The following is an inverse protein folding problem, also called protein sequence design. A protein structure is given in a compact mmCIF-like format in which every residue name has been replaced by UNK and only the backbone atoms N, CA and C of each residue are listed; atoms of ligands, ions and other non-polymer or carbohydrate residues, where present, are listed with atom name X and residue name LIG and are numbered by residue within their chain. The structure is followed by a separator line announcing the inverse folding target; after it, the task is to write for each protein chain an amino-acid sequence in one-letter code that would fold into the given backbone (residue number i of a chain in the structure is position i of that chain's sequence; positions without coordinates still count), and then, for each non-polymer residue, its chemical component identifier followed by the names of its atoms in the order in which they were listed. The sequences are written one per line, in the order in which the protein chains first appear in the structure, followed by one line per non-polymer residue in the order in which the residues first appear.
data_IF_873922718470
#
_entry.id   IF_873922718470
#
_cell.length_a   1.000
_cell.length_b   1.000
_cell.length_c   1.000
_cell.angle_alpha   90.00
_cell.angle_beta   90.00
_cell.angle_gamma   90.00
#
_symmetry.space_group_name_H-M   'P 1'
#
loop_
_entity.id
_entity.type
_entity.pdbx_description
1 polymer ?
#
# COMPACT_ATOMS: atom_id res chain seq x y z
N UNK A 1 -1.27 -16.93 -0.59
CA UNK A 1 -2.64 -16.58 -1.54
C UNK A 1 -1.68 -16.38 -3.03
N UNK A 2 -2.47 -17.48 -3.94
CA UNK A 2 -1.56 -17.54 -5.07
C UNK A 2 -2.48 -16.36 -6.05
N UNK A 3 -2.10 -15.62 -6.82
CA UNK A 3 -2.27 -14.82 -7.81
C UNK A 3 -2.42 -15.01 -8.68
N UNK A 4 -3.47 -15.49 -9.09
CA UNK A 4 -4.55 -15.55 -10.46
C UNK A 4 -3.84 -14.63 -11.48
N UNK A 5 -3.81 -15.65 -12.88
CA UNK A 5 -3.28 -14.79 -13.82
C UNK A 5 -3.50 -13.38 -14.16
N UNK A 6 -2.67 -12.35 -13.95
CA UNK A 6 -2.48 -11.32 -13.73
C UNK A 6 -2.57 -10.60 -14.99
N UNK A 7 -2.82 -9.02 -14.72
CA UNK A 7 -3.31 -8.05 -15.64
C UNK A 7 -1.63 -7.75 -16.91
N UNK A 8 -0.87 -8.30 -16.14
CA UNK A 8 0.81 -7.85 -17.00
C UNK A 8 0.43 -8.49 -18.31
N UNK A 9 0.25 -9.59 -18.62
CA UNK A 9 0.23 -9.74 -20.01
C UNK A 9 -1.04 -9.27 -20.88
N UNK A 10 -2.21 -8.46 -20.31
CA UNK A 10 -2.72 -8.34 -21.20
C UNK A 10 -2.32 -6.86 -21.39
N UNK A 11 -1.78 -6.10 -20.15
CA UNK A 11 -1.44 -4.75 -20.70
C UNK A 11 0.07 -4.53 -21.31
N UNK A 12 0.29 -5.43 -21.83
CA UNK A 12 1.89 -5.70 -22.89
C UNK A 12 0.97 -5.90 -24.06
N UNK A 13 0.36 -6.44 -24.16
CA UNK A 13 -0.53 -6.48 -25.35
C UNK A 13 -1.48 -5.41 -25.98
N UNK A 14 -2.12 -4.75 -25.15
CA UNK A 14 -2.33 -3.62 -25.05
C UNK A 14 -1.56 -2.22 -25.43
N UNK A 15 -0.06 -2.71 -24.73
CA UNK A 15 0.63 -1.45 -25.14
C UNK A 15 1.17 -1.70 -26.92
N UNK A 16 1.42 -2.84 -26.83
CA UNK A 16 1.71 -2.88 -28.26
C UNK A 16 0.72 -2.56 -29.45
N UNK A 17 -0.73 -2.20 -29.32
CA UNK A 17 -1.55 -1.44 -30.05
C UNK A 17 -1.96 -0.50 -30.60
N UNK A 18 -1.55 0.47 -31.62
CA UNK A 18 -1.93 1.67 -31.92
C UNK A 18 -2.36 2.61 -31.11
N UNK A 19 -1.97 3.71 -31.01
CA UNK A 19 -2.50 4.33 -29.90
C UNK A 19 -3.95 5.11 -30.04
N UNK A 20 -4.86 4.70 -30.96
CA UNK A 20 -5.68 4.95 -31.71
C UNK A 20 -6.56 3.92 -30.70
N UNK A 21 -6.15 2.02 -31.14
CA UNK A 21 -6.81 1.28 -30.24
C UNK A 21 -6.70 1.22 -29.07
N UNK A 22 -5.57 2.01 -28.35
CA UNK A 22 -5.46 1.87 -27.30
C UNK A 22 -6.00 3.06 -26.20
N UNK A 23 -6.67 4.12 -27.34
CA UNK A 23 -7.44 5.18 -26.37
C UNK A 23 -8.77 4.51 -26.72
N UNK A 24 -9.59 3.86 -27.77
CA UNK A 24 -10.32 3.10 -27.56
C UNK A 24 -10.97 2.19 -26.76
N UNK A 25 -9.99 1.53 -26.33
CA UNK A 25 -9.85 0.24 -25.56
C UNK A 25 -10.16 1.26 -23.64
N UNK A 26 -9.38 1.68 -23.72
CA UNK A 26 -9.44 2.88 -22.37
C UNK A 26 -10.63 3.23 -22.05
N UNK A 27 -11.48 4.06 -23.33
CA UNK A 27 -12.50 4.55 -23.08
C UNK A 27 -13.85 3.64 -23.20
N UNK A 28 -13.31 2.44 -23.50
CA UNK A 28 -14.61 1.76 -23.86
C UNK A 28 -14.57 0.94 -22.06
N UNK A 29 -13.67 1.10 -20.70
CA UNK A 29 -13.42 0.21 -19.75
C UNK A 29 -14.38 1.96 -18.70
N UNK A 30 -15.20 1.00 -18.40
CA UNK A 30 -16.19 1.94 -17.22
C UNK A 30 -15.02 2.65 -16.30
N UNK A 31 -15.78 4.04 -15.63
CA UNK A 31 -14.59 4.82 -14.44
C UNK A 31 -14.15 3.93 -13.75
N UNK A 32 -14.72 3.26 -13.13
CA UNK A 32 -14.32 2.11 -12.17
C UNK A 32 -13.24 1.41 -12.32
N UNK A 33 -13.38 0.88 -13.87
CA UNK A 33 -12.41 -0.21 -14.30
C UNK A 33 -10.96 0.77 -14.86
N UNK A 34 -10.79 2.17 -15.24
CA UNK A 34 -10.06 2.91 -15.22
C UNK A 34 -9.54 3.00 -14.16
N UNK A 35 -10.39 3.17 -12.68
CA UNK A 35 -10.09 3.89 -11.44
C UNK A 35 -8.47 2.42 -11.05
N UNK A 36 -9.72 1.30 -11.09
CA UNK A 36 -8.95 -0.07 -11.03
C UNK A 36 -7.63 -0.31 -11.80
N UNK A 37 -7.47 -0.14 -12.76
CA UNK A 37 -6.65 -0.39 -13.83
C UNK A 37 -5.56 0.84 -12.98
N UNK A 38 -5.68 1.51 -12.95
CA UNK A 38 -3.93 2.78 -12.47
C UNK A 38 -4.36 2.74 -10.46
N UNK A 39 -4.92 1.85 -10.08
CA UNK A 39 -4.68 1.51 -8.91
C UNK A 39 -3.99 0.00 -8.95
N UNK A 40 -3.78 -0.82 -9.41
CA UNK A 40 -3.52 -2.05 -9.57
C UNK A 40 -2.22 -1.91 -9.25
N UNK A 41 -1.42 -1.84 -8.55
CA UNK A 41 -0.03 -1.66 -8.12
C UNK A 41 0.62 -3.00 -8.96
N UNK A 42 0.42 -4.24 -8.43
CA UNK A 42 0.80 -5.59 -9.79
C UNK A 42 1.26 -5.63 -11.02
N UNK A 43 0.61 -4.22 -12.03
CA UNK A 43 0.63 -3.63 -12.79
C UNK A 43 1.86 -3.41 -13.19
N UNK A 44 1.97 -2.17 -12.52
CA UNK A 44 3.66 -1.37 -12.86
C UNK A 44 4.40 -1.21 -11.38
N UNK A 45 4.29 -2.41 -11.09
CA UNK A 45 5.72 -2.56 -10.18
C UNK A 45 6.94 -3.33 -10.93
N UNK A 46 7.65 -3.27 -10.80
CA UNK A 46 9.32 -3.86 -10.83
C UNK A 46 8.99 -5.19 -10.33
N UNK A 47 9.43 -6.21 -10.55
CA UNK A 47 9.69 -7.90 -10.46
C UNK A 47 9.83 -7.84 -8.22
N UNK A 48 11.20 -7.05 -8.34
CA UNK A 48 11.79 -7.12 -6.91
C UNK A 48 11.08 -5.62 -6.34
N UNK A 49 9.91 -5.38 -6.92
CA UNK A 49 9.06 -4.78 -5.97
C UNK A 49 7.60 -5.51 -5.58
N UNK A 50 7.40 -6.29 -5.70
CA UNK A 50 6.89 -7.54 -5.39
C UNK A 50 7.02 -8.53 -4.33
N UNK A 51 6.58 -8.46 -3.26
CA UNK A 51 6.46 -9.62 -2.53
C UNK A 51 6.45 -11.15 -3.06
N UNK A 52 7.49 -12.35 -2.66
CA UNK A 52 7.30 -13.40 -3.56
C UNK A 52 6.35 -14.26 -3.12
N UNK A 53 6.21 -15.19 -4.34
CA UNK A 53 5.08 -16.17 -3.76
C UNK A 53 5.23 -17.21 -2.69
N UNK A 54 4.55 -18.28 -2.33
CA UNK A 54 5.02 -19.44 -1.14
C UNK A 54 4.89 -18.19 0.33
N UNK A 55 5.42 -19.18 1.80
CA UNK A 55 5.32 -18.82 2.58
C UNK A 55 6.84 -18.49 2.75
N UNK A 56 7.19 -16.87 3.46
CA UNK A 56 8.17 -16.68 3.86
C UNK A 56 7.82 -15.82 5.36
N UNK A 57 8.82 -15.56 5.82
CA UNK A 57 8.94 -15.46 7.11
C UNK A 57 9.46 -13.35 7.03
N UNK A 58 10.23 -13.30 5.98
CA UNK A 58 10.89 -11.99 6.11
C UNK A 58 11.11 -11.74 4.35
N UNK A 59 10.58 -11.03 4.16
CA UNK A 59 10.66 -10.11 2.50
C UNK A 59 11.95 -8.94 3.08
N UNK A 60 12.66 -8.72 2.23
CA UNK A 60 13.75 -8.27 2.53
C UNK A 60 14.39 -7.29 0.67
N UNK A 61 14.08 -6.12 0.30
CA UNK A 61 14.74 -4.79 -0.87
C UNK A 61 15.75 -4.33 -0.06
N UNK A 62 16.69 -5.21 -1.03
CA UNK A 62 17.84 -4.32 -0.70
C UNK A 62 18.35 -3.94 -2.42
N UNK A 63 17.84 -2.44 -2.07
CA UNK A 63 17.73 -1.46 -3.65
C UNK A 63 18.62 0.03 -3.64
N UNK A 64 19.38 0.33 -4.56
CA UNK A 64 19.88 1.71 -4.54
C UNK A 64 18.70 3.19 -4.50
N UNK A 65 18.62 4.27 -4.31
CA UNK A 65 17.87 5.25 -4.63
C UNK A 65 17.13 5.24 -5.85
N UNK A 66 15.62 5.84 -5.83
CA UNK A 66 14.63 5.19 -7.18
C UNK A 66 14.33 4.27 -7.81
N UNK A 67 14.78 3.05 -6.59
CA UNK A 67 13.85 1.74 -7.02
C UNK A 67 12.73 1.85 -6.28
N UNK A 68 12.62 2.81 -5.68
CA UNK A 68 10.70 2.73 -4.86
C UNK A 68 10.16 1.44 -4.11
N UNK A 69 11.37 1.30 -3.27
CA UNK A 69 11.50 0.79 -1.98
C UNK A 69 10.16 1.22 -0.85
N UNK A 70 10.04 3.00 -0.82
CA UNK A 70 9.00 3.17 0.08
C UNK A 70 7.38 2.68 -0.61
N UNK A 71 6.95 3.04 -1.67
CA UNK A 71 6.19 2.92 -2.85
C UNK A 71 5.90 1.23 -2.36
N UNK A 72 6.35 0.10 -2.47
CA UNK A 72 6.19 -0.83 -2.25
C UNK A 72 6.34 -1.39 -1.45
N UNK A 73 6.65 -0.81 -0.36
CA UNK A 73 6.61 -1.26 1.34
C UNK A 73 4.70 -1.19 1.39
N UNK A 74 4.81 0.34 1.26
CA UNK A 74 3.37 0.72 1.32
C UNK A 74 2.10 0.32 0.41
N UNK A 75 2.50 0.14 -1.04
CA UNK A 75 1.19 -1.05 -1.26
C UNK A 75 1.26 -2.29 -0.96
N UNK A 76 2.45 -2.87 -0.44
CA UNK A 76 2.22 -4.31 0.08
C UNK A 76 1.21 -4.08 1.41
N UNK A 77 1.59 -3.08 2.03
CA UNK A 77 1.09 -2.90 3.56
C UNK A 77 -0.44 -2.73 3.15
N UNK A 78 -1.02 -1.52 2.54
CA UNK A 78 -2.27 -1.50 2.36
C UNK A 78 -2.72 -2.56 1.54
N UNK A 79 -2.73 -3.69 0.48
CA UNK A 79 -2.97 -4.71 -0.33
C UNK A 79 -2.88 -5.75 1.37
N UNK A 80 -2.15 -5.89 1.95
CA UNK A 80 -2.68 -6.88 2.96
C UNK A 80 -3.34 -5.98 4.06
N UNK A 81 -3.44 -4.89 4.51
CA UNK A 81 -4.33 -4.49 5.33
C UNK A 81 -6.23 -4.62 4.78
N UNK A 82 -5.98 -4.48 3.09
CA UNK A 82 -7.75 -4.36 2.74
C UNK A 82 -8.06 -6.44 2.70
N UNK A 83 -7.00 -6.88 2.48
CA UNK A 83 -6.69 -8.70 2.91
C UNK A 83 -7.04 -9.13 4.31
N UNK A 84 -6.92 -8.19 5.48
CA UNK A 84 -6.78 -8.49 6.76
C UNK A 84 -7.49 -7.25 7.25
N UNK A 85 -9.23 -8.00 7.60
CA UNK A 85 -10.08 -6.53 8.38
C UNK A 85 -9.29 -6.49 9.79
N UNK A 86 -9.42 -5.44 10.45
CA UNK A 86 -8.90 -5.48 11.86
C UNK A 86 -7.56 -6.18 12.34
N UNK A 87 -6.70 -5.87 11.06
CA UNK A 87 -5.38 -6.27 10.95
C UNK A 87 -4.15 -5.16 11.69
N UNK A 88 -3.27 -5.80 12.50
CA UNK A 88 -2.27 -4.91 13.05
C UNK A 88 -0.57 -4.72 12.19
N UNK A 89 -0.27 -3.88 11.60
CA UNK A 89 0.64 -3.68 11.32
C UNK A 89 1.93 -2.89 12.10
N UNK A 90 2.82 -3.20 12.36
CA UNK A 90 4.02 -2.09 13.02
C UNK A 90 4.84 -1.69 11.36
N UNK A 91 4.80 -0.14 11.51
CA UNK A 91 5.81 0.75 11.12
C UNK A 91 7.07 1.10 11.68
N UNK A 92 8.26 0.31 11.50
CA UNK A 92 8.99 1.11 12.26
C UNK A 92 10.66 1.67 11.32
N UNK A 93 11.32 2.11 11.78
CA UNK A 93 12.13 3.38 11.45
C UNK A 93 12.97 4.29 12.67
N UNK A 94 13.97 4.73 12.37
CA UNK A 94 14.74 5.25 13.07
C UNK A 94 14.42 5.83 13.99
N UNK A 95 13.43 7.38 13.54
CA UNK A 95 12.40 7.72 14.92
C UNK A 95 10.90 7.87 14.37
N UNK A 96 9.93 7.76 14.69
CA UNK A 96 8.50 7.80 14.47
C UNK A 96 8.47 9.15 13.97
N UNK A 97 9.03 10.24 14.34
CA UNK A 97 9.10 11.17 13.75
C UNK A 97 8.89 10.87 11.98
N UNK A 98 10.08 10.41 11.31
CA UNK A 98 10.69 9.46 10.34
C UNK A 98 9.58 8.74 9.53
N UNK A 99 8.84 8.04 10.52
CA UNK A 99 8.16 6.87 9.80
C UNK A 99 6.73 7.41 9.23
N UNK A 100 6.19 8.26 10.38
CA UNK A 100 5.26 9.15 9.45
C UNK A 100 5.48 10.17 8.34
N UNK A 101 6.02 10.97 8.43
CA UNK A 101 6.73 11.56 7.40
C UNK A 101 7.14 10.87 6.07
N UNK A 102 7.59 9.68 6.75
CA UNK A 102 8.03 9.12 5.55
C UNK A 102 7.18 8.01 4.56
N UNK A 103 6.81 7.12 5.58
CA UNK A 103 6.15 5.95 5.61
C UNK A 103 4.67 6.52 5.20
N UNK A 104 4.14 7.25 6.00
CA UNK A 104 2.44 7.18 6.18
C UNK A 104 2.25 8.71 5.29
N UNK A 105 2.46 10.10 5.41
CA UNK A 105 2.52 11.15 4.56
C UNK A 105 3.45 11.43 3.23
N UNK A 106 4.25 10.79 3.23
CA UNK A 106 5.09 11.17 2.12
C UNK A 106 4.62 10.33 0.46
N UNK A 107 5.37 11.43 0.13
CA UNK A 107 4.93 10.76 -1.60
C UNK A 107 4.70 9.45 -2.33
N UNK A 108 5.48 8.35 -1.36
CA UNK A 108 5.20 7.38 -1.85
C UNK A 108 4.76 6.27 -0.56
N UNK A 109 3.94 7.33 0.56
CA UNK A 109 3.36 6.76 2.04
C UNK A 109 2.19 6.19 1.79
N UNK A 110 1.60 5.37 3.10
CA UNK A 110 0.23 5.07 2.75
C UNK A 110 -1.01 6.16 2.41
N UNK A 111 -0.41 7.14 2.83
CA UNK A 111 -1.70 8.32 2.16
C UNK A 111 -1.99 8.31 0.80
N UNK A 112 -0.38 7.97 0.36
CA UNK A 112 -0.35 8.60 -1.48
C UNK A 112 -1.03 7.29 -2.05
N UNK A 113 -0.94 6.41 -1.75
CA UNK A 113 -1.08 4.77 -2.13
C UNK A 113 -2.66 4.72 -2.01
N UNK A 114 -3.04 5.23 -1.19
CA UNK A 114 -4.54 4.55 -1.03
C UNK A 114 -5.67 4.51 -2.16
N UNK A 115 -6.45 4.14 -2.45
CA UNK A 115 -7.16 4.16 -3.44
C UNK A 115 -8.13 5.60 -3.89
N UNK A 116 -8.49 5.35 -5.28
CA UNK A 116 -9.55 6.74 -5.11
C UNK A 116 -10.89 6.09 -4.10
N UNK A 117 -11.40 6.86 -3.32
CA UNK A 117 -12.32 6.63 -2.60
C UNK A 117 -12.55 5.58 -1.62
N UNK A 118 -11.14 5.22 -1.25
CA UNK A 118 -11.23 4.17 0.20
C UNK A 118 -10.98 5.58 1.13
N UNK A 119 -11.66 5.23 2.22
CA UNK A 119 -11.55 6.11 3.40
C UNK A 119 -10.64 5.63 4.64
N UNK A 120 -9.77 6.14 5.10
CA UNK A 120 -8.89 5.94 5.75
C UNK A 120 -8.62 7.23 6.78
N UNK A 121 -8.02 6.90 8.40
CA UNK A 121 -8.07 7.94 9.82
C UNK A 121 -6.45 7.80 9.81
N UNK A 122 -5.70 9.15 9.83
CA UNK A 122 -4.48 8.99 10.23
C UNK A 122 -4.26 9.71 11.53
N UNK A 123 -4.21 9.33 12.42
CA UNK A 123 -3.34 10.33 13.78
C UNK A 123 -1.95 10.71 13.92
N UNK A 124 -1.38 11.53 13.80
CA UNK A 124 -0.36 11.45 13.65
C UNK A 124 0.18 11.53 15.62
N UNK A 125 -0.24 11.86 16.51
CA UNK A 125 -0.23 12.11 17.87
C UNK A 125 -0.44 10.74 18.24
N UNK A 126 -1.32 10.09 18.01
CA UNK A 126 -1.55 8.58 18.41
C UNK A 126 -0.12 7.46 17.42
N UNK A 127 0.07 8.27 16.13
CA UNK A 127 1.06 7.70 15.58
C UNK A 127 0.43 6.06 14.91
N UNK A 128 -1.10 6.70 14.88
CA UNK A 128 -2.05 5.53 14.29
C UNK A 128 -2.59 5.63 12.51
N UNK A 129 -2.69 4.98 11.82
CA UNK A 129 -3.14 5.24 10.87
C UNK A 129 -4.51 3.57 10.37
N UNK A 130 -5.52 4.20 10.22
CA UNK A 130 -6.49 3.29 10.31
C UNK A 130 -7.17 3.16 8.74
N UNK A 131 -7.05 1.46 8.41
CA UNK A 131 -8.05 1.27 6.84
C UNK A 131 -9.53 1.38 7.29
N UNK A 132 -9.81 1.48 5.91
CA UNK A 132 -11.41 1.60 5.56
C UNK A 132 -11.62 -0.13 6.06
N UNK A 133 -10.89 -1.21 6.14
CA UNK A 133 -11.27 -2.51 6.63
C UNK A 133 -11.09 -2.83 8.09
N UNK A 134 -10.87 -1.58 9.10
CA UNK A 134 -10.19 -1.27 10.27
C UNK A 134 -8.88 -1.83 10.71
N UNK A 135 -8.08 -2.20 10.06
CA UNK A 135 -6.77 -2.25 9.78
C UNK A 135 -6.35 -1.49 10.45
N UNK A 136 -5.41 -1.39 11.32
CA UNK A 136 -4.29 -0.03 12.06
C UNK A 136 -2.90 -0.48 11.46
N UNK A 137 -2.03 0.36 10.99
CA UNK A 137 -0.47 0.41 11.12
C UNK A 137 -0.43 1.64 12.11
N UNK A 138 0.46 0.83 13.17
CA UNK A 138 1.02 1.50 13.92
C UNK A 138 2.32 2.53 13.40
N UNK A 139 3.28 3.26 14.29
CA UNK A 139 4.70 3.92 14.00
C UNK A 139 5.34 3.44 15.51
N UNK A 140 6.40 3.26 15.22
CA UNK A 140 7.27 2.93 16.64
C UNK A 140 8.69 3.27 15.75
N UNK A 141 9.59 4.33 16.87
CA UNK A 141 10.98 4.42 16.73
C UNK A 141 11.93 3.05 17.01
N UNK A 142 12.95 2.97 16.01
CA UNK A 142 13.49 1.06 16.85
C UNK A 142 14.75 1.86 17.82
N UNK A 143 14.93 2.79 17.99
CA UNK A 143 15.69 3.28 18.93
C UNK A 143 15.18 3.17 20.66
N UNK A 144 13.52 3.07 20.70
CA UNK A 144 12.72 3.40 21.87
C UNK A 144 11.69 2.76 21.50
N UNK A 145 11.62 1.38 21.98
CA UNK A 145 10.77 0.90 21.35
C UNK A 145 9.19 0.54 22.89
N UNK A 146 8.93 1.94 22.85
CA UNK A 146 7.80 1.90 23.73
C UNK A 146 6.73 2.52 23.11
N UNK A 147 5.40 0.87 23.35
CA UNK A 147 4.48 1.27 22.17
C UNK A 147 3.42 2.26 22.52
N UNK A 148 2.50 2.58 21.70
CA UNK A 148 1.20 2.96 22.22
C UNK A 148 0.52 2.18 22.80
N UNK A 149 0.01 2.47 24.06
CA UNK A 149 -0.58 0.97 24.76
C UNK A 149 -1.89 0.92 23.91
N UNK A 150 -2.28 -0.32 23.66
CA UNK A 150 -3.19 -0.98 22.94
C UNK A 150 -4.75 -0.78 23.64
N UNK A 151 -4.62 0.27 24.55
CA UNK A 151 -5.81 0.15 25.29
C UNK A 151 -6.86 1.13 24.80
N UNK A 152 -6.38 2.29 24.25
CA UNK A 152 -7.34 3.70 23.88
C UNK A 152 -8.07 3.35 22.87
N UNK A 153 -8.20 2.59 22.16
CA UNK A 153 -9.39 3.18 21.13
C UNK A 153 -11.15 1.92 21.17
N UNK A 154 -10.90 1.78 22.64
CA UNK A 154 -12.32 1.25 22.64
C UNK A 154 -12.93 1.75 23.53
N UNK A 155 -13.41 3.11 23.70
CA UNK A 155 -14.37 3.83 24.96
C UNK A 155 -14.18 5.89 24.41
N UNK A 156 -15.39 6.17 23.10
CA UNK A 156 -16.05 6.94 23.64
C UNK A 156 -17.17 7.12 22.50
N UNK A 157 -18.45 5.93 22.52
CA UNK A 157 -19.53 6.57 21.90
C UNK A 157 -20.67 6.55 23.41
N UNK A 158 -20.98 8.12 23.41
CA UNK A 158 -21.98 8.03 24.05
C UNK A 158 -23.17 8.61 23.69
#
# INVERSE_FOLDING_TARGET
MAQGAGLRPLLRRMAALPVEERVRLLRALTEGGQRSLVHHWPSWAHDGQLAPAGDWRVWLIRAGRGFGKTRAGAEWVSALARATPGGRIALVGATAGDVARVMVEGESGLIAVAHAGERYHWSRDQGVFTFASGAKAFVYSAVAPDPPTFADVRGRGG
#
